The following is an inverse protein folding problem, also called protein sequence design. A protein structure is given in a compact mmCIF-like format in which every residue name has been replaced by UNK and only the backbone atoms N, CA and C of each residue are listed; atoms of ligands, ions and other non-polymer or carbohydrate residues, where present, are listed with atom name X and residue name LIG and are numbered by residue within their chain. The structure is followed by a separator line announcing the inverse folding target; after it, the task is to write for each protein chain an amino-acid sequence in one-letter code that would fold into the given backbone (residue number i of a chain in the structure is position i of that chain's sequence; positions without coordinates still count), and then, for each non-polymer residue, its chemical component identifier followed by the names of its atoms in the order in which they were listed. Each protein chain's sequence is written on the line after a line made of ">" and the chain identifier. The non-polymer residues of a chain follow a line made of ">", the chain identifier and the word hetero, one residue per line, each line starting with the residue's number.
data_IF_329900442365
#
_entry.id   IF_329900442365
#
_cell.length_a   1.000
_cell.length_b   1.000
_cell.length_c   1.000
_cell.angle_alpha   90.00
_cell.angle_beta   90.00
_cell.angle_gamma   90.00
#
_symmetry.space_group_name_H-M   'P 1'
#
loop_
_entity.id
_entity.type
_entity.pdbx_description
1 polymer ?
#
# COMPACT_ATOMS: atom_id res chain seq x y z
N UNK A 1 16.14 -8.65 33.95
CA UNK A 1 17.83 -8.45 33.27
C UNK A 1 18.32 -6.88 33.00
N UNK A 2 19.03 -6.09 33.74
CA UNK A 2 19.45 -4.80 33.20
C UNK A 2 20.09 -4.44 32.31
N UNK A 3 19.20 -4.38 31.05
CA UNK A 3 20.07 -4.00 30.18
C UNK A 3 21.65 -3.55 29.92
N UNK A 4 22.21 -4.25 29.21
CA UNK A 4 23.74 -3.73 29.20
C UNK A 4 23.47 -1.74 28.50
N UNK A 5 23.46 -0.66 28.80
CA UNK A 5 23.43 0.13 28.67
C UNK A 5 24.78 0.37 27.50
N UNK A 6 25.00 0.04 26.49
CA UNK A 6 26.04 0.27 25.54
C UNK A 6 25.99 1.84 24.92
N UNK A 7 27.53 2.17 25.91
CA UNK A 7 27.75 3.20 25.30
C UNK A 7 28.69 3.39 24.60
N UNK A 8 28.74 5.10 23.60
CA UNK A 8 29.47 5.65 22.20
C UNK A 8 31.03 5.94 22.85
N UNK A 9 31.81 4.82 22.23
CA UNK A 9 33.46 5.20 22.67
C UNK A 9 34.11 6.26 22.41
N UNK A 10 33.37 7.07 21.59
CA UNK A 10 34.27 8.07 21.06
C UNK A 10 33.23 8.84 20.13
N UNK A 11 34.03 10.14 19.36
CA UNK A 11 33.15 11.34 18.76
C UNK A 11 32.12 12.45 19.74
N UNK A 12 31.32 12.95 18.97
CA UNK A 12 30.53 14.05 19.52
C UNK A 12 29.74 13.64 20.54
N UNK A 13 29.27 12.49 20.95
CA UNK A 13 28.29 11.78 21.82
C UNK A 13 28.87 11.02 22.58
N UNK A 14 30.49 10.64 22.99
CA UNK A 14 31.06 10.34 23.52
C UNK A 14 30.89 9.81 25.15
N UNK A 15 30.65 8.48 25.13
CA UNK A 15 29.80 8.25 27.24
C UNK A 15 28.66 8.11 27.04
N UNK A 16 27.96 8.18 25.89
CA UNK A 16 26.31 8.52 26.14
C UNK A 16 25.70 7.05 25.21
N UNK A 17 24.71 7.10 25.95
CA UNK A 17 24.05 5.70 25.41
C UNK A 17 23.81 6.13 23.91
N UNK A 18 24.26 4.65 23.27
CA UNK A 18 23.80 4.35 21.81
C UNK A 18 22.54 4.93 21.38
N UNK A 19 21.62 5.18 21.84
CA UNK A 19 20.56 5.55 21.36
C UNK A 19 20.48 7.01 21.93
N UNK A 20 21.23 7.79 21.99
CA UNK A 20 21.52 9.52 21.80
C UNK A 20 21.13 9.53 20.18
N UNK A 21 21.96 8.61 19.34
CA UNK A 21 22.00 8.77 17.36
C UNK A 21 20.79 8.96 17.24
N UNK A 22 19.75 8.70 17.68
CA UNK A 22 18.06 8.54 17.44
C UNK A 22 17.46 9.79 17.04
N UNK A 23 18.47 10.73 17.65
CA UNK A 23 18.21 12.20 17.92
C UNK A 23 19.15 12.99 16.92
N UNK A 24 20.12 12.42 16.48
CA UNK A 24 20.68 13.18 15.27
C UNK A 24 21.15 12.19 13.92
N UNK A 25 20.30 12.04 12.89
CA UNK A 25 20.43 11.05 11.90
C UNK A 25 21.42 11.79 10.68
N UNK A 26 21.96 13.00 10.81
CA UNK A 26 22.99 13.22 9.90
C UNK A 26 23.93 13.01 10.76
N UNK A 27 24.73 12.59 12.25
CA UNK A 27 25.50 12.55 12.42
C UNK A 27 25.60 10.98 11.94
N UNK A 28 24.38 10.26 12.55
CA UNK A 28 24.79 8.74 12.84
C UNK A 28 24.57 8.26 10.70
N UNK A 29 24.17 9.01 9.93
CA UNK A 29 24.58 8.43 8.30
C UNK A 29 26.59 8.97 8.39
N UNK A 30 26.90 9.90 8.66
CA UNK A 30 28.16 10.58 8.72
C UNK A 30 29.08 9.41 9.39
N UNK A 31 28.61 8.48 10.65
CA UNK A 31 29.27 7.99 11.03
C UNK A 31 29.34 6.01 10.32
N UNK A 32 28.05 6.09 9.69
CA UNK A 32 28.00 4.80 9.18
C UNK A 32 28.72 4.45 7.62
N UNK A 33 28.81 5.68 6.96
CA UNK A 33 29.47 6.14 5.99
C UNK A 33 31.14 5.71 6.23
N UNK A 34 31.72 5.50 7.62
CA UNK A 34 33.19 5.77 7.54
C UNK A 34 33.66 3.74 7.74
N UNK A 35 34.69 3.99 7.13
CA UNK A 35 35.38 2.51 7.09
C UNK A 35 36.24 2.50 8.54
N UNK A 36 36.60 3.34 9.08
CA UNK A 36 37.22 3.27 10.41
C UNK A 36 35.92 2.50 11.76
N UNK A 37 34.75 3.32 11.20
CA UNK A 37 33.86 2.91 12.45
C UNK A 37 33.46 0.88 12.46
N UNK A 38 32.86 0.96 10.70
CA UNK A 38 32.84 -0.48 10.50
C UNK A 38 34.01 -1.50 10.84
N UNK A 39 35.27 -0.99 11.14
CA UNK A 39 36.63 -2.16 11.20
C UNK A 39 36.46 -2.13 12.69
N UNK A 40 36.31 -0.85 13.83
CA UNK A 40 36.12 -0.85 14.98
C UNK A 40 35.46 -1.31 15.88
N UNK A 41 34.29 -1.01 15.40
CA UNK A 41 33.20 -1.39 16.38
C UNK A 41 32.09 -1.82 15.87
N UNK A 42 32.18 -3.04 15.26
CA UNK A 42 31.19 -3.89 14.04
C UNK A 42 30.04 -4.51 15.11
N UNK A 43 29.86 -4.49 16.52
CA UNK A 43 28.60 -4.49 17.23
C UNK A 43 27.85 -3.07 17.77
N UNK A 44 28.63 -2.26 17.76
CA UNK A 44 27.58 -1.01 17.31
C UNK A 44 27.47 -0.57 16.18
N UNK A 45 27.76 -0.83 14.76
CA UNK A 45 27.05 -1.07 13.58
C UNK A 45 26.02 -2.05 13.60
N UNK A 46 26.13 -2.92 14.14
CA UNK A 46 25.02 -3.95 13.88
C UNK A 46 23.77 -3.45 14.91
N UNK A 47 24.49 -2.63 16.18
CA UNK A 47 23.21 -2.35 16.71
C UNK A 47 22.60 -1.30 16.31
N UNK A 48 23.27 0.02 15.94
CA UNK A 48 22.81 0.80 14.64
C UNK A 48 21.67 0.77 13.70
N UNK A 49 22.26 -0.61 12.93
CA UNK A 49 21.42 -1.52 11.59
C UNK A 49 20.23 -2.31 12.42
N UNK A 50 20.11 -2.69 13.26
CA UNK A 50 19.18 -3.11 14.18
C UNK A 50 18.12 -2.56 14.26
N UNK A 51 18.34 -1.67 15.62
CA UNK A 51 17.77 -0.74 16.50
C UNK A 51 17.06 -0.16 15.49
N UNK A 52 18.13 0.66 14.32
CA UNK A 52 17.42 2.29 13.56
C UNK A 52 17.69 1.66 12.65
N UNK A 53 17.02 0.55 12.12
CA UNK A 53 16.75 0.25 10.79
C UNK A 53 15.43 1.26 11.06
N UNK A 54 14.83 2.38 10.37
CA UNK A 54 14.28 3.09 10.35
C UNK A 54 12.93 1.80 10.37
N UNK A 55 12.10 2.13 11.52
CA UNK A 55 10.36 2.16 11.08
C UNK A 55 10.30 3.67 10.67
N UNK A 56 10.41 3.16 9.54
CA UNK A 56 10.08 4.29 7.97
C UNK A 56 8.68 4.48 8.27
N UNK A 57 7.71 4.04 9.23
CA UNK A 57 6.17 4.36 8.92
C UNK A 57 6.42 5.80 10.02
N UNK A 58 6.31 6.90 9.08
CA UNK A 58 6.40 8.09 10.07
C UNK A 58 4.49 8.26 10.80
N UNK A 59 4.35 9.22 11.73
CA UNK A 59 2.83 9.05 11.98
C UNK A 59 1.76 9.59 11.28
N UNK A 60 2.34 10.20 9.97
CA UNK A 60 1.38 9.90 8.94
C UNK A 60 0.95 8.97 8.30
N UNK A 61 2.05 7.72 7.28
CA UNK A 61 2.03 6.74 7.04
C UNK A 61 1.20 5.66 7.57
N UNK A 62 1.32 5.27 9.43
CA UNK A 62 0.55 5.07 10.20
C UNK A 62 -0.62 5.41 10.76
N UNK A 63 -1.23 6.50 10.06
CA UNK A 63 -2.29 7.25 10.17
C UNK A 63 -3.08 6.48 8.92
N UNK A 64 -2.74 6.44 7.63
CA UNK A 64 -3.13 6.49 6.42
C UNK A 64 -3.21 4.94 6.41
N UNK A 65 -2.15 4.14 6.64
CA UNK A 65 -2.56 2.34 7.58
C UNK A 65 -3.51 2.23 7.84
N UNK A 66 -4.05 3.05 9.20
CA UNK A 66 -5.03 3.00 10.29
C UNK A 66 -6.39 3.00 9.14
N UNK A 67 -6.74 3.83 8.08
CA UNK A 67 -7.71 3.98 7.43
C UNK A 67 -8.46 2.98 6.96
N UNK A 68 -7.59 1.76 6.84
CA UNK A 68 -7.49 0.29 5.72
C UNK A 68 -8.37 -0.21 7.12
N UNK A 69 -8.54 -0.29 8.38
CA UNK A 69 -9.22 -0.84 9.33
C UNK A 69 -10.50 -0.79 9.38
N UNK A 70 -11.15 0.32 8.43
CA UNK A 70 -12.63 0.63 8.27
C UNK A 70 -13.13 0.25 7.32
N UNK A 71 -13.83 -0.78 7.29
CA UNK A 71 -14.55 -1.60 6.10
C UNK A 71 -14.72 -0.68 5.24
N UNK A 72 -15.86 0.32 5.99
CA UNK A 72 -16.40 1.21 4.61
C UNK A 72 -15.53 2.27 3.91
N UNK A 73 -14.14 2.58 4.61
CA UNK A 73 -13.01 2.76 3.83
C UNK A 73 -12.39 2.00 2.74
N UNK A 74 -12.20 0.54 2.98
CA UNK A 74 -11.76 -0.39 2.22
C UNK A 74 -13.19 -0.87 1.15
N UNK A 75 -14.17 -0.47 1.38
CA UNK A 75 -14.88 -0.87 0.22
C UNK A 75 -15.46 0.83 -0.54
N UNK A 76 -14.64 1.73 -0.52
CA UNK A 76 -14.98 3.02 -0.99
C UNK A 76 -13.36 2.90 -1.66
N UNK A 77 -12.69 2.57 -1.84
CA UNK A 77 -11.50 2.65 -1.99
C UNK A 77 -11.59 1.07 -3.22
N UNK A 78 -12.00 0.21 -2.84
CA UNK A 78 -12.71 -0.92 -4.16
C UNK A 78 -13.12 -0.52 -4.95
N UNK A 79 -14.36 0.91 -4.76
CA UNK A 79 -14.95 1.36 -5.57
C UNK A 79 -14.11 2.69 -6.25
N UNK A 80 -13.31 3.28 -5.95
CA UNK A 80 -12.34 4.01 -6.73
C UNK A 80 -11.72 3.50 -7.67
N UNK A 81 -11.19 2.13 -7.07
CA UNK A 81 -9.89 1.24 -7.93
C UNK A 81 -10.36 0.39 -9.20
N UNK A 82 -11.87 0.05 -9.07
CA UNK A 82 -12.79 -0.67 -10.00
C UNK A 82 -14.01 -0.18 -10.24
N UNK A 83 -14.24 0.88 -10.67
CA UNK A 83 -15.42 1.05 -10.67
C UNK A 83 -16.42 0.49 -11.91
N UNK A 84 -15.69 0.05 -12.53
CA UNK A 84 -16.12 -0.94 -13.91
C UNK A 84 -16.85 -2.48 -13.14
N UNK A 85 -16.25 -2.92 -11.92
CA UNK A 85 -16.84 -4.05 -11.31
C UNK A 85 -18.39 -3.84 -10.98
N UNK A 86 -18.54 -2.39 -10.49
CA UNK A 86 -20.08 -2.03 -9.55
C UNK A 86 -20.45 -1.87 -10.96
N UNK A 87 -20.54 -1.15 -11.77
CA UNK A 87 -21.34 -0.37 -13.52
C UNK A 87 -21.78 -2.02 -14.00
N UNK A 88 -20.88 -2.71 -13.92
CA UNK A 88 -21.41 -3.97 -15.21
C UNK A 88 -20.88 -5.37 -14.03
N UNK A 89 -21.08 -5.39 -13.66
CA UNK A 89 -20.03 -7.11 -12.73
C UNK A 89 -20.06 -8.25 -14.00
N UNK A 90 -20.78 -8.11 -15.03
CA UNK A 90 -21.26 -8.87 -16.49
C UNK A 90 -19.64 -9.53 -17.07
N UNK A 91 -18.72 -8.00 -16.74
CA UNK A 91 -17.41 -7.88 -17.27
C UNK A 91 -16.16 -8.74 -16.58
N UNK A 92 -16.21 -9.67 -15.82
CA UNK A 92 -15.19 -10.55 -15.49
C UNK A 92 -14.33 -11.26 -16.51
N UNK A 93 -13.71 -10.33 -16.90
CA UNK A 93 -13.15 -10.60 -18.39
C UNK A 93 -12.51 -11.96 -19.22
N UNK A 94 -12.65 -12.95 -17.52
CA UNK A 94 -12.40 -14.67 -17.87
C UNK A 94 -13.21 -15.46 -18.18
N UNK A 95 -14.67 -14.97 -18.56
CA UNK A 95 -15.53 -15.85 -18.47
C UNK A 95 -16.54 -15.29 -19.95
N UNK A 96 -15.96 -15.60 -20.96
CA UNK A 96 -17.06 -15.64 -22.10
C UNK A 96 -18.50 -15.86 -21.71
N UNK A 97 -19.20 -15.33 -22.97
CA UNK A 97 -20.78 -15.44 -22.94
C UNK A 97 -21.78 -14.59 -22.15
N UNK A 98 -23.14 -14.34 -22.92
CA UNK A 98 -24.24 -13.64 -22.97
C UNK A 98 -24.83 -13.76 -21.61
N UNK A 99 -24.24 -13.31 -20.34
CA UNK A 99 -25.06 -13.45 -18.65
C UNK A 99 -24.75 -11.87 -18.44
N UNK A 100 -26.11 -11.46 -18.03
CA UNK A 100 -25.91 -9.87 -17.03
C UNK A 100 -25.64 -10.65 -16.07
N UNK A 101 -24.65 -10.90 -15.95
CA UNK A 101 -23.63 -11.14 -14.23
C UNK A 101 -23.84 -9.73 -13.36
N UNK A 102 -24.68 -9.96 -12.17
CA UNK A 102 -24.28 -8.52 -11.13
C UNK A 102 -25.08 -7.57 -11.14
N UNK A 103 -26.38 -7.76 -11.57
CA UNK A 103 -27.36 -6.60 -11.85
C UNK A 103 -27.82 -6.29 -10.27
N UNK A 104 -27.72 -6.81 -9.24
CA UNK A 104 -27.48 -6.96 -7.90
C UNK A 104 -26.51 -7.22 -7.31
N UNK A 105 -25.66 -6.42 -6.69
CA UNK A 105 -24.62 -6.81 -5.71
C UNK A 105 -25.71 -7.17 -4.15
N UNK A 106 -25.33 -8.33 -3.96
CA UNK A 106 -26.40 -8.98 -2.69
C UNK A 106 -25.46 -9.15 -1.26
N UNK A 107 -24.04 -9.23 -1.15
CA UNK A 107 -23.20 -9.02 -0.25
C UNK A 107 -21.77 -8.53 -1.03
N UNK A 108 -20.96 -7.70 -0.08
CA UNK A 108 -19.77 -7.20 -0.41
C UNK A 108 -18.73 -7.38 0.98
N UNK A 109 -17.42 -8.22 1.22
CA UNK A 109 -17.54 -8.37 2.07
C UNK A 109 -15.75 -8.43 2.08
N UNK A 110 -14.71 -8.02 3.35
CA UNK A 110 -13.25 -8.18 2.75
C UNK A 110 -13.23 -9.70 3.00
N UNK A 111 -12.87 -10.53 1.96
CA UNK A 111 -12.12 -11.78 2.67
C UNK A 111 -10.34 -12.11 3.01
N UNK A 112 -10.11 -11.07 2.70
CA UNK A 112 -8.11 -10.91 3.12
C UNK A 112 -8.06 -9.38 3.66
N UNK A 113 -7.68 -9.20 4.85
CA UNK A 113 -6.45 -8.12 5.14
C UNK A 113 -5.53 -8.45 6.01
N UNK A 114 -4.66 -8.10 5.35
CA UNK A 114 -2.76 -8.04 6.32
C UNK A 114 -2.17 -6.47 6.08
N UNK A 115 -1.02 -6.18 7.11
CA UNK A 115 -0.90 -5.93 6.89
C UNK A 115 0.98 -5.68 6.89
N UNK A 116 1.94 -4.60 6.24
CA UNK A 116 3.26 -5.34 6.60
C UNK A 116 3.93 -7.12 6.40
N UNK A 117 3.14 -7.42 4.66
CA UNK A 117 3.36 -8.85 4.61
C UNK A 117 4.27 -8.46 3.41
N UNK A 118 5.16 -9.22 3.69
CA UNK A 118 6.10 -9.34 2.36
C UNK A 118 6.65 -8.16 1.54
N UNK A 119 7.15 -7.04 2.70
CA UNK A 119 7.03 -5.98 2.57
C UNK A 119 6.14 -4.96 1.44
N UNK A 120 4.66 -5.38 1.99
CA UNK A 120 3.55 -4.67 0.94
C UNK A 120 3.20 -4.10 2.76
N UNK A 121 2.31 -3.04 2.32
CA UNK A 121 1.72 -2.08 3.61
C UNK A 121 0.25 -2.66 4.15
N UNK A 122 -0.25 -2.86 2.95
CA UNK A 122 -1.81 -3.51 2.98
C UNK A 122 -2.26 -4.40 1.58
N UNK A 123 -2.85 -5.68 2.42
CA UNK A 123 -3.30 -6.69 1.14
C UNK A 123 -4.91 -6.85 1.57
N UNK A 124 -5.45 -6.38 0.55
CA UNK A 124 -7.19 -6.61 0.36
C UNK A 124 -7.47 -7.60 -0.47
N UNK A 125 -8.42 -8.56 0.08
CA UNK A 125 -9.07 -9.37 -0.87
C UNK A 125 -10.62 -9.06 -0.89
N UNK A 126 -11.61 -9.16 -1.31
CA UNK A 126 -13.17 -8.93 -1.16
C UNK A 126 -13.33 -10.29 -2.09
N UNK A 127 -14.90 -10.66 -1.40
CA UNK A 127 -15.97 -11.19 -1.69
C UNK A 127 -16.88 -10.92 -2.15
N UNK A 128 -17.72 -10.93 -3.48
CA UNK A 128 -18.57 -10.44 -4.00
C UNK A 128 -19.63 -11.48 -4.19
N UNK A 129 -20.86 -11.53 -3.39
CA UNK A 129 -22.57 -12.09 -4.02
C UNK A 129 -23.04 -11.23 -4.46
N UNK A 130 -23.42 -11.64 -5.58
CA UNK A 130 -24.29 -10.82 -6.79
C UNK A 130 -25.29 -12.11 -7.01
N UNK A 131 -26.71 -11.42 -7.39
CA UNK A 131 -27.59 -12.13 -8.46
C UNK A 131 -27.43 -12.23 -9.44
N UNK A 132 -27.67 -13.88 -10.15
CA UNK A 132 -27.73 -14.37 -11.53
C UNK A 132 -28.81 -14.06 -12.26
N UNK A 133 -29.12 -13.21 -13.18
CA UNK A 133 -30.52 -13.05 -14.20
C UNK A 133 -30.17 -13.00 -15.56
N UNK A 134 -30.96 -13.87 -16.42
CA UNK A 134 -31.23 -14.23 -17.71
C UNK A 134 -33.01 -14.21 -18.17
N UNK A 135 -32.19 -13.16 -20.07
CA UNK A 135 -33.59 -13.53 -20.54
C UNK A 135 -33.31 -14.35 -21.26
N UNK A 136 -34.13 -15.54 -20.58
CA UNK A 136 -34.39 -16.90 -21.05
C UNK A 136 -35.24 -16.91 -22.31
N UNK A 137 -36.03 -16.26 -22.61
CA UNK A 137 -36.55 -15.97 -23.57
C UNK A 137 -37.04 -15.04 -24.66
N UNK A 138 -35.76 -13.94 -24.88
CA UNK A 138 -35.95 -13.52 -25.41
C UNK A 138 -36.86 -12.22 -25.95
N UNK A 139 -37.63 -12.23 -24.29
CA UNK A 139 -38.74 -11.29 -24.42
C UNK A 139 -38.60 -10.01 -23.53
N UNK A 140 -37.34 -9.77 -23.54
CA UNK A 140 -37.45 -8.11 -22.47
C UNK A 140 -37.15 -8.82 -20.96
N UNK A 141 -37.71 -9.77 -20.49
CA UNK A 141 -37.77 -10.04 -19.24
C UNK A 141 -36.77 -10.96 -18.60
N UNK A 142 -35.92 -10.36 -17.60
CA UNK A 142 -34.63 -10.88 -16.89
C UNK A 142 -35.26 -12.15 -15.89
N UNK A 143 -34.93 -13.41 -15.97
CA UNK A 143 -35.66 -14.26 -14.77
C UNK A 143 -34.08 -14.51 -13.79
N UNK A 144 -34.26 -14.31 -12.59
CA UNK A 144 -33.36 -15.23 -11.23
C UNK A 144 -32.66 -16.60 -11.81
N UNK A 145 -31.33 -16.87 -11.48
CA UNK A 145 -30.67 -18.29 -11.94
C UNK A 145 -30.53 -18.65 -10.62
N UNK A 146 -29.96 -17.45 -9.72
CA UNK A 146 -29.89 -18.08 -8.45
C UNK A 146 -28.53 -17.03 -7.96
N UNK A 147 -27.71 -17.00 -7.47
CA UNK A 147 -26.90 -16.09 -6.33
C UNK A 147 -25.41 -17.10 -6.75
N UNK A 148 -24.25 -15.98 -7.20
CA UNK A 148 -23.00 -16.75 -7.30
C UNK A 148 -21.87 -15.47 -6.32
N UNK A 149 -20.59 -16.12 -6.67
CA UNK A 149 -19.90 -15.39 -5.84
C UNK A 149 -18.27 -15.22 -6.25
N UNK A 150 -17.63 -14.28 -6.63
CA UNK A 150 -16.85 -13.84 -6.82
C UNK A 150 -15.72 -13.15 -5.63
N UNK A 151 -14.53 -14.08 -6.27
CA UNK A 151 -13.25 -13.55 -5.01
C UNK A 151 -12.37 -12.19 -6.04
N UNK A 152 -12.09 -11.25 -5.41
CA UNK A 152 -11.62 -10.27 -6.14
C UNK A 152 -9.69 -10.78 -6.26
N UNK A 153 -9.25 -10.15 -7.48
CA UNK A 153 -7.55 -10.48 -7.15
C UNK A 153 -6.84 -9.58 -6.00
N UNK A 154 -5.65 -10.04 -5.50
CA UNK A 154 -5.34 -9.28 -4.23
C UNK A 154 -4.63 -8.02 -4.65
N UNK A 155 -5.47 -6.63 -4.02
CA UNK A 155 -5.24 -5.79 -3.88
C UNK A 155 -3.85 -5.22 -3.12
N UNK A 156 -2.67 -5.15 -3.50
CA UNK A 156 -1.44 -5.40 -2.82
C UNK A 156 -0.86 -3.46 -2.93
N UNK A 157 -0.78 -2.58 -1.92
CA UNK A 157 -1.19 -1.62 -1.31
C UNK A 157 0.19 -0.90 -0.88
N UNK A 158 0.87 0.06 -1.61
CA UNK A 158 1.71 0.62 -1.14
C UNK A 158 1.77 1.80 -0.15
N UNK A 159 1.59 2.49 0.85
CA UNK A 159 1.06 3.70 1.19
C UNK A 159 2.49 4.63 1.49
N UNK A 160 2.12 5.73 1.14
CA UNK A 160 3.09 6.94 0.92
C UNK A 160 2.19 8.32 1.29
N UNK A 161 2.43 8.62 2.30
CA UNK A 161 1.92 10.33 2.47
C UNK A 161 2.13 11.16 1.58
N UNK A 162 3.70 11.54 1.26
CA UNK A 162 3.93 12.16 0.17
C UNK A 162 4.92 11.49 -1.02
N UNK A 163 4.66 11.69 -2.13
CA UNK A 163 5.89 11.37 -3.11
C UNK A 163 6.36 12.82 -3.75
N UNK A 164 7.86 12.48 -3.97
CA UNK A 164 8.84 13.57 -5.04
C UNK A 164 8.99 13.24 -5.89
N UNK A 165 10.26 13.59 -6.33
CA UNK A 165 11.12 13.54 -7.75
C UNK A 165 11.75 12.32 -7.18
N UNK A 166 11.89 11.48 -6.30
CA UNK A 166 12.30 10.82 -5.79
C UNK A 166 11.41 9.20 -6.40
N UNK A 167 10.37 9.91 -6.46
CA UNK A 167 9.51 8.65 -7.68
C UNK A 167 9.99 7.01 -7.94
N UNK A 168 10.78 7.30 -8.84
CA UNK A 168 11.90 6.01 -9.50
C UNK A 168 11.98 5.06 -8.19
N UNK A 169 12.70 5.34 -6.91
CA UNK A 169 13.09 4.35 -6.61
C UNK A 169 11.81 3.89 -6.33
N UNK A 170 10.81 4.39 -5.48
CA UNK A 170 9.48 3.98 -4.58
C UNK A 170 8.51 2.90 -6.04
N UNK A 171 9.10 3.36 -7.35
CA UNK A 171 8.83 2.67 -8.15
C UNK A 171 9.55 1.28 -8.41
N UNK A 172 10.71 1.13 -8.00
CA UNK A 172 11.32 0.23 -7.71
C UNK A 172 10.93 -0.80 -6.41
N UNK A 173 11.00 0.23 -5.78
CA UNK A 173 10.52 -0.74 -4.48
C UNK A 173 9.29 -1.55 -4.73
N UNK A 174 8.33 -0.74 -4.82
CA UNK A 174 6.67 -1.19 -5.57
C UNK A 174 7.22 -2.94 -6.45
N UNK A 175 7.94 -2.51 -7.67
CA UNK A 175 8.31 -3.99 -8.35
C UNK A 175 8.79 -5.14 -7.57
N UNK A 176 9.56 -4.78 -6.63
CA UNK A 176 10.72 -5.64 -6.08
C UNK A 176 9.68 -6.11 -4.74
N UNK A 177 8.41 -5.70 -4.16
CA UNK A 177 7.46 -6.11 -3.38
C UNK A 177 6.22 -6.69 -4.17
N UNK A 178 6.23 -6.63 -5.35
CA UNK A 178 4.80 -6.61 -5.65
C UNK A 178 3.81 -5.71 -6.17
N UNK A 179 3.81 -4.47 -5.28
CA UNK A 179 3.09 -3.47 -4.95
C UNK A 179 2.41 -3.38 -6.39
N UNK A 180 1.09 -3.39 -6.14
CA UNK A 180 -0.18 -2.99 -7.58
C UNK A 180 -0.81 -1.57 -7.90
N UNK A 181 -0.63 -1.21 -6.10
CA UNK A 181 -1.40 0.17 -6.07
C UNK A 181 -0.74 1.11 -5.55
N UNK A 182 -0.67 2.28 -5.56
CA UNK A 182 0.27 3.73 -4.94
C UNK A 182 -0.81 4.39 -3.95
N UNK A 183 -1.12 4.08 -2.67
CA UNK A 183 -1.42 5.03 -2.19
C UNK A 183 -0.86 6.67 -1.58
N UNK A 184 -1.98 7.42 -1.89
CA UNK A 184 -0.60 8.62 -1.08
C UNK A 184 -2.08 9.91 -0.91
N UNK A 185 -0.98 10.87 -0.07
CA UNK A 185 -1.98 12.34 0.11
C UNK A 185 -1.37 13.09 -1.31
N UNK A 186 -0.63 13.52 -1.55
CA UNK A 186 -0.20 14.49 -2.60
C UNK A 186 0.95 13.79 -3.34
N UNK A 187 1.21 14.30 -4.15
CA UNK A 187 2.97 14.17 -5.37
C UNK A 187 3.31 15.99 -5.09
N UNK A 188 4.62 15.99 -4.56
CA UNK A 188 5.19 17.23 -4.27
C UNK A 188 6.46 17.55 -5.37
N UNK A 189 6.91 16.47 -6.38
CA UNK A 189 7.45 16.75 -7.60
C UNK A 189 7.33 18.19 -8.29
N UNK A 190 8.73 18.32 -8.61
CA UNK A 190 9.10 19.47 -9.45
C UNK A 190 9.36 18.75 -10.73
N UNK A 191 10.09 17.76 -11.44
CA UNK A 191 10.52 17.37 -12.07
C UNK A 191 9.61 16.95 -13.37
N UNK A 192 8.39 16.68 -12.92
CA UNK A 192 7.18 15.98 -13.89
C UNK A 192 5.68 16.75 -12.91
N UNK A 193 4.71 16.79 -14.08
CA UNK A 193 3.42 16.70 -13.56
C UNK A 193 3.14 15.77 -12.97
N UNK A 194 2.08 15.73 -12.25
CA UNK A 194 1.33 14.53 -11.18
C UNK A 194 0.55 14.10 -12.46
N UNK A 195 0.00 14.42 -13.45
CA UNK A 195 -0.33 13.36 -14.43
C UNK A 195 0.47 13.03 -15.17
N UNK A 196 1.36 13.10 -15.56
CA UNK A 196 2.98 12.37 -16.24
C UNK A 196 3.27 11.17 -14.98
N UNK A 197 3.07 11.51 -13.97
CA UNK A 197 3.85 11.10 -12.49
C UNK A 197 3.04 10.13 -12.91
N UNK A 198 1.69 10.05 -12.84
CA UNK A 198 -0.08 9.18 -12.33
C UNK A 198 0.63 8.15 -13.69
N UNK A 199 1.12 8.47 -14.79
CA UNK A 199 1.58 7.43 -16.54
C UNK A 199 2.31 7.09 -16.53
N UNK A 200 3.34 8.03 -15.52
CA UNK A 200 4.50 6.99 -15.20
C UNK A 200 4.20 5.42 -14.57
N UNK A 201 3.33 5.55 -13.48
CA UNK A 201 2.97 4.37 -12.69
C UNK A 201 1.96 3.11 -13.23
N UNK A 202 1.43 3.77 -14.46
CA UNK A 202 0.01 3.19 -14.83
C UNK A 202 0.84 2.20 -15.96
N UNK A 203 1.92 2.71 -16.73
CA UNK A 203 2.82 2.10 -17.79
C UNK A 203 3.30 0.92 -17.03
N UNK A 204 3.65 0.96 -15.97
CA UNK A 204 4.07 -0.85 -15.04
C UNK A 204 2.97 -1.28 -14.38
N UNK A 205 1.67 -0.82 -14.96
CA UNK A 205 0.58 -1.67 -14.17
C UNK A 205 -0.20 -1.26 -12.82
N UNK A 206 1.13 0.11 -12.23
CA UNK A 206 0.54 0.71 -11.07
C UNK A 206 -0.61 1.58 -10.90
N UNK A 207 -1.37 1.46 -10.20
CA UNK A 207 -2.53 2.21 -9.75
C UNK A 207 -2.13 3.08 -8.97
N UNK A 208 -2.16 4.74 -9.04
CA UNK A 208 -2.39 5.55 -8.02
C UNK A 208 -3.28 5.98 -7.82
N UNK A 209 -3.46 6.30 -6.74
CA UNK A 209 -4.67 6.73 -5.69
C UNK A 209 -4.37 7.85 -4.72
N UNK A 210 -4.53 9.14 -4.93
CA UNK A 210 -5.04 9.88 -4.62
C UNK A 210 -6.29 10.01 -3.03
N UNK A 211 -5.83 10.43 -1.70
CA UNK A 211 -6.36 10.43 -0.46
C UNK A 211 -7.61 11.63 -0.87
N UNK A 212 -7.71 12.63 -1.59
CA UNK A 212 -8.96 13.26 -1.87
C UNK A 212 -9.77 12.70 -2.94
N UNK A 213 -9.54 11.49 -3.55
CA UNK A 213 -10.57 10.93 -4.38
C UNK A 213 -11.38 10.24 -4.00
N UNK A 214 -10.48 9.88 -2.85
CA UNK A 214 -11.78 8.98 -1.56
C UNK A 214 -13.01 9.75 -0.98
N UNK A 215 -12.42 11.32 -0.30
CA UNK A 215 -13.18 11.83 0.22
C UNK A 215 -14.51 12.50 -0.52
N UNK A 216 -14.68 12.47 -1.75
CA UNK A 216 -15.56 13.15 -2.72
C UNK A 216 -16.97 11.98 -2.03
N UNK A 217 -16.61 10.74 -1.67
CA UNK A 217 -17.58 10.09 -1.37
C UNK A 217 -18.51 9.39 -0.19
N UNK A 218 -18.56 10.74 1.15
CA UNK A 218 -19.11 11.34 2.35
C UNK A 218 -20.36 11.88 2.45
#
# INVERSE_FOLDING_TARGET
>A
MIDDMKLIPFGKYKDQPIEILINDPEYRNWLLAQSWFAQKFPDLKLIIINNFKETNETPEHNKLQGDFLDDKFCIAFLKNISPTLFENPARIPDRNWSFKFGEKITSLRISTRSFENAGIDVLLSFKIVFDQTMDLFEDGMFNYLGSDEYETKPIRIEIKPTVSDDYPAVLRQMKASGANILYLVEYTGIGITEEMFVKYFANERIKVVFEENLKVQK
#
